data_IF_292319028558
#
_entry.id   IF_292319028558
#
_cell.length_a   1.000
_cell.length_b   1.000
_cell.length_c   1.000
_cell.angle_alpha   90.00
_cell.angle_beta   90.00
_cell.angle_gamma   90.00
#
_symmetry.space_group_name_H-M   'P 1'
#
loop_
_entity.id
_entity.type
_entity.pdbx_description
1 polymer ?
#
# COMPACT_ATOMS: atom_id res chain seq x y z
N UNK A 1 -6.63 -4.99 8.06
CA UNK A 1 -7.05 -3.84 7.46
C UNK A 1 -6.61 -2.20 8.44
N UNK A 2 -6.07 -1.27 7.71
CA UNK A 2 -5.80 -0.03 8.59
C UNK A 2 -6.74 0.42 8.93
N UNK A 3 -6.70 1.29 10.22
CA UNK A 3 -7.52 1.46 10.93
C UNK A 3 -8.15 2.36 10.52
N UNK A 4 -9.79 2.77 10.99
CA UNK A 4 -10.60 3.39 10.10
C UNK A 4 -10.04 4.91 10.28
N UNK A 5 -9.42 5.40 11.28
CA UNK A 5 -8.95 6.89 11.56
C UNK A 5 -7.88 7.71 10.32
N UNK A 6 -7.42 6.13 9.74
CA UNK A 6 -6.39 6.67 8.71
C UNK A 6 -6.71 6.82 7.22
N UNK A 7 -8.09 6.56 6.95
CA UNK A 7 -8.83 6.56 6.33
C UNK A 7 -8.63 7.88 5.14
N UNK A 8 -8.58 8.81 5.72
CA UNK A 8 -8.32 10.35 5.12
C UNK A 8 -6.59 10.66 4.47
N UNK A 9 -6.14 10.16 5.49
CA UNK A 9 -4.18 10.07 5.04
C UNK A 9 -4.34 9.13 3.81
N UNK A 10 -4.58 7.87 3.95
CA UNK A 10 -4.85 6.96 2.61
C UNK A 10 -5.52 7.06 1.36
N UNK A 11 -6.38 8.06 1.34
CA UNK A 11 -7.14 8.85 0.38
C UNK A 11 -6.10 10.42 -0.44
N UNK A 12 -5.45 10.74 0.96
CA UNK A 12 -4.57 11.81 0.15
C UNK A 12 -3.51 10.94 -0.37
N UNK A 13 -2.62 9.94 0.42
CA UNK A 13 -1.50 9.23 -0.19
C UNK A 13 -1.75 8.81 -1.69
N UNK A 14 -3.28 8.20 -1.82
CA UNK A 14 -3.46 7.63 -3.26
C UNK A 14 -3.70 8.68 -4.05
N UNK A 15 -3.92 10.00 -3.89
CA UNK A 15 -4.00 11.39 -4.89
C UNK A 15 -2.84 11.82 -5.43
N UNK A 16 -1.94 11.86 -4.42
CA UNK A 16 -0.18 12.27 -4.60
C UNK A 16 -0.11 11.62 -5.10
N UNK A 17 0.34 10.27 -5.90
CA UNK A 17 0.41 9.28 -6.48
C UNK A 17 -0.10 9.26 -7.73
N UNK A 18 -1.40 9.43 -8.07
CA UNK A 18 -2.15 9.48 -8.98
C UNK A 18 -1.56 10.87 -9.83
N UNK A 19 -1.76 11.77 -8.96
CA UNK A 19 -1.23 13.00 -9.39
C UNK A 19 0.63 13.25 -10.07
N UNK A 20 1.26 12.28 -9.73
CA UNK A 20 2.19 12.32 -9.66
C UNK A 20 3.32 11.28 -11.08
N UNK A 21 1.25 10.80 -11.34
CA UNK A 21 1.62 9.96 -13.03
C UNK A 21 1.37 7.91 -12.92
N UNK A 22 1.40 7.55 -11.25
CA UNK A 22 1.06 6.26 -10.94
C UNK A 22 -0.45 5.83 -10.80
N UNK A 23 -0.43 4.64 -10.92
CA UNK A 23 -1.68 3.94 -10.74
C UNK A 23 -1.42 2.83 -9.60
N UNK A 24 -1.76 3.59 -7.92
CA UNK A 24 -1.26 3.24 -6.79
C UNK A 24 -2.31 1.85 -6.37
N UNK A 25 -1.44 0.80 -6.13
CA UNK A 25 -2.14 -0.36 -5.42
C UNK A 25 -1.87 -0.72 -4.20
N UNK A 26 -2.29 -1.41 -2.65
CA UNK A 26 -2.02 -1.39 -1.72
C UNK A 26 -2.66 -3.12 -1.19
N UNK A 27 -1.41 -3.72 0.01
CA UNK A 27 -2.34 -4.31 0.12
C UNK A 27 -1.34 -5.16 1.69
N UNK A 28 -1.92 -5.16 2.84
CA UNK A 28 -1.56 -5.75 3.77
C UNK A 28 -1.02 -7.42 3.72
N UNK A 29 0.16 -7.84 3.74
CA UNK A 29 0.83 -9.05 3.92
C UNK A 29 1.80 -9.13 5.17
N UNK A 30 1.63 -10.68 5.38
CA UNK A 30 2.54 -11.10 6.28
C UNK A 30 3.79 -11.56 6.04
N UNK A 31 4.47 -11.66 6.82
CA UNK A 31 5.96 -12.18 6.16
C UNK A 31 6.25 -13.44 6.42
N UNK A 32 5.41 -14.19 7.38
CA UNK A 32 5.18 -15.54 7.66
C UNK A 32 4.56 -16.12 6.18
N UNK A 33 3.72 -15.41 5.51
CA UNK A 33 3.04 -15.81 4.26
C UNK A 33 4.65 -16.02 2.72
N UNK A 34 5.25 -15.66 3.37
CA UNK A 34 6.66 -15.49 2.47
C UNK A 34 8.26 -16.20 3.15
N UNK A 35 7.57 -17.22 4.07
CA UNK A 35 8.66 -18.36 4.33
C UNK A 35 9.82 -17.47 5.20
N UNK A 36 9.38 -16.45 6.03
CA UNK A 36 10.02 -16.09 6.67
C UNK A 36 9.32 -16.27 8.48
N UNK A 37 10.33 -16.84 9.38
CA UNK A 37 9.75 -17.06 10.46
C UNK A 37 9.47 -16.28 11.43
N UNK A 38 8.17 -15.25 10.89
CA UNK A 38 8.11 -13.94 11.90
C UNK A 38 6.90 -13.63 11.28
N UNK A 39 6.42 -13.19 13.08
CA UNK A 39 4.81 -12.49 12.47
C UNK A 39 5.02 -11.35 12.59
N UNK A 40 5.00 -10.68 11.37
CA UNK A 40 5.03 -8.94 10.81
C UNK A 40 3.92 -8.75 9.84
N UNK A 41 2.82 -8.31 9.90
CA UNK A 41 2.03 -7.58 9.07
C UNK A 41 2.23 -6.45 8.61
N UNK A 42 2.80 -5.86 7.32
CA UNK A 42 3.18 -4.42 6.60
C UNK A 42 1.98 -4.29 5.65
N UNK A 43 1.82 -3.29 5.40
CA UNK A 43 0.90 -2.52 4.55
C UNK A 43 2.00 -2.07 3.47
N UNK A 44 1.66 -2.70 2.16
CA UNK A 44 3.08 -2.09 1.18
C UNK A 44 2.34 -1.65 -0.05
N UNK A 45 2.26 0.02 -0.06
CA UNK A 45 2.14 0.42 -1.45
C UNK A 45 2.76 0.09 -2.83
N UNK A 46 1.89 -0.16 -4.02
CA UNK A 46 3.03 -0.50 -5.47
C UNK A 46 2.47 0.30 -6.24
N UNK A 47 2.83 1.31 -6.80
CA UNK A 47 2.78 1.77 -7.66
C UNK A 47 3.15 1.75 -9.22
N UNK A 48 2.50 1.79 -10.05
CA UNK A 48 2.79 1.73 -11.84
C UNK A 48 2.60 2.87 -12.43
N UNK A 49 3.50 3.07 -13.13
CA UNK A 49 3.75 4.67 -13.74
C UNK A 49 2.26 4.37 -15.08
N UNK A 50 1.67 5.42 -15.22
CA UNK A 50 0.47 5.30 -16.03
C UNK A 50 1.16 5.17 -17.63
N UNK A 51 1.69 5.23 -17.52
CA UNK A 51 2.45 5.14 -19.48
C UNK A 51 3.27 3.99 -19.51
N UNK A 52 3.39 2.86 -18.30
CA UNK A 52 3.60 1.38 -19.00
C UNK A 52 2.71 0.78 -19.53
#
# INVERSE_FOLDING_TARGET
>A
MLAPRHTEALTNIKQMFEDAGYNLSFKLLNSSDFKVPQDRQRVFFVGIRKDL
#
